data_IF_366865779705
#
_entry.id   IF_366865779705
#
_cell.length_a   1.000
_cell.length_b   1.000
_cell.length_c   1.000
_cell.angle_alpha   90.00
_cell.angle_beta   90.00
_cell.angle_gamma   90.00
#
_symmetry.space_group_name_H-M   'P 1'
#
loop_
_entity.id
_entity.type
_entity.pdbx_description
1 polymer ?
#
# COMPACT_ATOMS: atom_id res chain seq x y z
N UNK A 1 -0.22 -9.92 9.56
CA UNK A 1 -1.32 -11.26 9.35
C UNK A 1 -2.40 -10.61 9.19
N UNK A 2 -2.62 -9.04 8.98
CA UNK A 2 -4.09 -8.50 8.46
C UNK A 2 -3.93 -7.58 7.52
N UNK A 3 -4.76 -6.86 6.78
CA UNK A 3 -5.21 -6.51 5.79
C UNK A 3 -5.53 -5.05 6.21
N UNK A 4 -5.10 -3.79 5.16
CA UNK A 4 -5.20 -2.31 5.10
C UNK A 4 -6.42 -2.23 3.67
N UNK A 5 -7.35 -1.50 4.66
CA UNK A 5 -8.59 -1.24 3.83
C UNK A 5 -8.95 0.41 3.45
N UNK A 6 -8.38 1.38 2.35
CA UNK A 6 -8.52 2.48 2.23
C UNK A 6 -9.93 2.77 1.73
N UNK A 7 -10.90 3.77 2.43
CA UNK A 7 -12.12 3.87 2.34
C UNK A 7 -12.76 5.19 2.06
N UNK A 8 -13.13 5.79 1.12
CA UNK A 8 -13.42 6.98 0.31
C UNK A 8 -14.33 7.29 -0.91
N UNK A 9 -15.09 8.24 -0.47
CA UNK A 9 -15.87 8.71 -1.75
C UNK A 9 -15.29 9.48 -2.66
N UNK A 10 -15.65 9.97 -4.09
CA UNK A 10 -15.26 10.79 -4.69
C UNK A 10 -13.35 11.05 -5.43
N UNK A 11 -12.99 11.66 -5.23
CA UNK A 11 -11.41 11.74 -5.14
C UNK A 11 -10.73 11.05 -4.44
N UNK A 12 -10.90 10.99 -2.85
CA UNK A 12 -10.76 10.29 -1.85
C UNK A 12 -10.76 8.76 -1.98
N UNK A 13 -11.61 8.56 -2.46
CA UNK A 13 -11.62 7.13 -2.71
C UNK A 13 -10.80 6.49 -4.61
N UNK A 14 -10.97 7.23 -4.96
CA UNK A 14 -9.84 7.27 -6.15
C UNK A 14 -8.45 7.20 -5.84
N UNK A 15 -7.98 8.11 -5.03
CA UNK A 15 -6.72 7.99 -4.67
C UNK A 15 -6.11 6.72 -3.47
N UNK A 16 -7.24 6.56 -3.01
CA UNK A 16 -7.58 5.34 -2.12
C UNK A 16 -7.10 3.90 -2.61
N UNK A 17 -8.28 3.68 -3.68
CA UNK A 17 -7.63 2.69 -5.02
C UNK A 17 -6.34 2.85 -5.78
N UNK A 18 -6.19 3.81 -6.19
CA UNK A 18 -4.49 4.51 -6.90
C UNK A 18 -3.49 3.63 -6.05
N UNK A 19 -3.97 4.28 -4.71
CA UNK A 19 -2.23 3.76 -3.77
C UNK A 19 -2.53 2.41 -3.55
N UNK A 20 -3.67 1.63 -3.60
CA UNK A 20 -3.80 0.15 -3.28
C UNK A 20 -3.36 -1.07 -4.52
N UNK A 21 -3.70 -0.14 -5.58
CA UNK A 21 -3.41 -0.41 -7.23
C UNK A 21 -1.72 -1.10 -7.56
N UNK A 22 -0.73 0.13 -6.46
CA UNK A 22 0.29 0.37 -6.77
C UNK A 22 1.45 -0.49 -6.36
N UNK A 23 0.65 -0.92 -4.89
CA UNK A 23 1.36 -1.76 -4.15
C UNK A 23 1.93 -2.99 -4.80
N UNK A 24 1.41 -3.97 -5.28
CA UNK A 24 1.58 -5.11 -5.80
C UNK A 24 3.17 -5.12 -7.04
N UNK A 25 2.79 -4.46 -8.14
CA UNK A 25 4.38 -4.23 -8.37
C UNK A 25 5.17 -3.66 -8.24
N UNK A 26 4.86 -2.67 -6.52
CA UNK A 26 5.78 -2.17 -6.14
C UNK A 26 6.96 -3.33 -5.37
N UNK A 27 5.93 -3.57 -4.36
CA UNK A 27 6.50 -4.30 -2.80
C UNK A 27 6.31 -6.09 -3.12
N UNK A 28 5.71 -6.03 -4.14
CA UNK A 28 5.36 -7.86 -4.36
C UNK A 28 4.63 -8.16 -3.26
N UNK A 29 3.25 -7.68 -3.10
CA UNK A 29 2.41 -7.74 -2.07
C UNK A 29 1.35 -8.42 -2.80
N UNK A 30 0.79 -9.39 -2.44
CA UNK A 30 -0.92 -9.68 -2.91
C UNK A 30 -1.75 -8.60 -2.92
N UNK A 31 -2.55 -8.83 -3.88
CA UNK A 31 -3.55 -7.55 -3.77
C UNK A 31 -4.56 -7.34 -3.18
N UNK A 32 -4.85 -8.44 -1.86
CA UNK A 32 -5.51 -8.36 -1.58
C UNK A 32 -5.47 -8.12 -0.10
N UNK A 33 -3.39 -7.52 0.69
CA UNK A 33 -3.21 -7.15 1.55
C UNK A 33 -3.64 -5.29 1.39
N UNK A 34 -3.59 -4.72 0.75
CA UNK A 34 -4.20 -3.22 0.11
C UNK A 34 -5.39 -3.01 -1.04
N UNK A 35 -6.32 -2.55 -0.06
CA UNK A 35 -7.42 -2.93 -0.92
C UNK A 35 -8.15 -1.52 -0.85
N UNK A 36 -8.40 -0.34 -1.94
CA UNK A 36 -9.25 0.51 -2.03
C UNK A 36 -10.76 0.30 -2.15
N UNK A 37 -11.49 0.90 -1.68
CA UNK A 37 -13.06 1.17 -1.26
C UNK A 37 -13.75 2.15 -1.68
N UNK A 38 -14.04 2.32 -2.79
CA UNK A 38 -14.95 3.97 -3.52
C UNK A 38 -16.53 3.45 -3.13
N UNK A 39 -17.42 4.61 -2.71
CA UNK A 39 -18.49 4.60 -2.48
C UNK A 39 -19.29 4.31 -3.87
N UNK A 40 -20.03 4.11 -4.41
CA UNK A 40 -20.62 3.41 -5.66
C UNK A 40 -19.79 2.45 -6.57
N UNK A 41 -18.79 1.99 -5.83
CA UNK A 41 -17.98 0.53 -6.17
C UNK A 41 -17.01 0.61 -8.02
N UNK A 42 -17.05 0.23 -8.13
CA UNK A 42 -15.53 0.13 -9.52
C UNK A 42 -16.07 1.27 -10.54
N UNK A 43 -17.74 1.69 -10.52
CA UNK A 43 -18.16 2.73 -11.55
C UNK A 43 -17.95 3.82 -11.22
N UNK A 44 -17.73 4.36 -10.16
CA UNK A 44 -17.45 5.42 -9.01
C UNK A 44 -16.01 5.41 -9.82
N UNK A 45 -14.95 4.69 -10.10
CA UNK A 45 -14.09 4.98 -10.54
C UNK A 45 -13.23 6.24 -11.65
N UNK A 46 -14.34 5.52 -12.84
CA UNK A 46 -14.27 6.35 -13.96
C UNK A 46 -15.75 7.52 -14.31
N UNK A 47 -16.99 7.56 -13.41
CA UNK A 47 -17.76 8.51 -13.60
C UNK A 47 -18.22 9.21 -12.07
N UNK A 48 -18.43 9.93 -11.39
CA UNK A 48 -18.86 10.49 -10.44
C UNK A 48 -20.06 9.57 -10.36
N UNK A 49 -20.79 9.18 -9.10
CA UNK A 49 -21.78 8.99 -8.82
C UNK A 49 -23.14 9.67 -7.73
N UNK A 50 -23.59 10.07 -7.83
CA UNK A 50 -24.20 11.42 -7.12
C UNK A 50 -25.38 10.60 -5.79
N UNK A 51 -25.19 10.89 -4.79
CA UNK A 51 -25.40 10.22 -3.30
C UNK A 51 -25.04 8.59 -2.46
N UNK A 52 -24.13 8.44 -3.94
CA UNK A 52 -23.20 7.18 -3.24
C UNK A 52 -22.31 7.71 -1.78
N UNK A 53 -21.97 8.60 -1.83
CA UNK A 53 -21.35 9.31 -0.46
C UNK A 53 -22.04 9.27 0.88
N UNK A 54 -23.53 9.47 0.52
CA UNK A 54 -24.31 9.29 1.73
C UNK A 54 -24.61 8.14 2.64
N UNK A 55 -24.56 7.38 1.86
CA UNK A 55 -24.72 6.05 2.13
C UNK A 55 -23.88 5.04 3.22
N UNK A 56 -24.44 5.65 4.66
CA UNK A 56 -24.18 4.82 5.34
C UNK A 56 -23.85 3.75 5.91
N UNK A 57 -24.24 2.05 5.12
CA UNK A 57 -24.81 1.22 5.04
C UNK A 57 -23.70 0.38 4.08
N UNK A 58 -23.41 1.16 2.68
CA UNK A 58 -22.66 0.45 1.63
C UNK A 58 -21.28 0.15 2.21
N UNK A 59 -20.83 0.81 2.96
CA UNK A 59 -19.36 0.59 2.94
C UNK A 59 -19.21 -0.64 4.14
N UNK A 60 -20.36 -1.04 5.03
CA UNK A 60 -20.46 -1.55 5.97
C UNK A 60 -20.48 -2.66 5.10
N UNK A 61 -21.40 -3.25 4.46
CA UNK A 61 -21.67 -4.41 3.44
C UNK A 61 -20.64 -5.10 2.79
N UNK A 62 -19.64 -4.03 1.83
CA UNK A 62 -18.22 -3.88 1.84
C UNK A 62 -17.49 -5.09 2.60
N UNK A 63 -17.04 -4.32 3.90
CA UNK A 63 -16.52 -4.34 4.49
C UNK A 63 -16.76 -6.03 5.33
N UNK A 64 -18.07 -6.37 5.07
CA UNK A 64 -18.43 -7.74 5.83
C UNK A 64 -18.34 -8.68 5.03
N UNK A 65 -18.42 -8.04 3.57
CA UNK A 65 -18.51 -9.38 2.33
C UNK A 65 -17.00 -9.36 1.92
N UNK A 66 -16.17 -8.64 2.65
CA UNK A 66 -14.52 -9.05 2.79
C UNK A 66 -14.05 -9.09 4.07
N UNK A 67 -15.05 -9.99 5.32
CA UNK A 67 -14.67 -10.34 6.50
C UNK A 67 -13.34 -9.61 7.16
N UNK A 68 -14.14 -8.06 7.77
CA UNK A 68 -12.94 -7.61 8.49
C UNK A 68 -13.01 -7.87 9.73
N UNK A 69 -11.81 -7.83 10.48
CA UNK A 69 -11.80 -8.60 11.61
C UNK A 69 -10.47 -7.35 12.38
N UNK A 70 -10.26 -7.80 13.48
CA UNK A 70 -9.37 -7.18 14.48
C UNK A 70 -8.16 -6.89 13.80
N UNK A 71 -7.56 -7.67 13.35
CA UNK A 71 -6.15 -7.79 12.81
C UNK A 71 -6.20 -6.55 11.78
N UNK A 72 -6.96 -6.15 10.95
CA UNK A 72 -7.41 -5.30 10.19
C UNK A 72 -7.37 -4.03 10.33
N UNK A 73 -6.40 -2.86 9.15
CA UNK A 73 -7.16 -1.82 9.73
C UNK A 73 -7.82 -0.99 8.61
N UNK A 74 -8.76 0.29 9.05
CA UNK A 74 -9.67 0.66 7.92
C UNK A 74 -9.00 2.30 8.19
N UNK A 75 -8.73 2.67 7.03
CA UNK A 75 -8.31 3.85 6.70
C UNK A 75 -9.33 4.78 6.28
N UNK A 76 -10.30 5.58 6.58
CA UNK A 76 -11.09 6.36 6.11
C UNK A 76 -10.75 8.22 5.21
N UNK A 77 -11.18 7.85 4.46
CA UNK A 77 -10.17 9.75 3.70
C UNK A 77 -11.48 10.15 3.27
N UNK A 78 -11.85 11.41 3.79
CA UNK A 78 -12.90 12.10 4.13
C UNK A 78 -12.17 14.03 4.21
N UNK A 79 -12.17 14.33 2.84
CA UNK A 79 -11.11 16.23 3.35
C UNK A 79 -12.58 16.87 4.62
N UNK A 80 -14.09 16.32 3.68
CA UNK A 80 -14.65 17.06 5.19
C UNK A 80 -14.70 16.37 6.67
N UNK A 81 -14.29 15.17 6.87
CA UNK A 81 -14.32 14.39 8.25
C UNK A 81 -15.88 13.96 8.52
N UNK A 82 -16.99 14.65 7.43
CA UNK A 82 -18.17 13.95 7.53
C UNK A 82 -18.88 12.91 7.03
N UNK A 83 -18.10 12.81 5.80
CA UNK A 83 -18.92 11.75 4.64
C UNK A 83 -19.55 10.75 5.07
N UNK A 84 -20.87 10.29 4.94
CA UNK A 84 -21.60 9.40 5.80
C UNK A 84 -20.99 8.32 5.68
N UNK A 85 -20.55 7.40 4.34
CA UNK A 85 -20.06 6.49 3.60
C UNK A 85 -18.61 6.13 4.52
N UNK A 86 -17.62 7.15 4.92
CA UNK A 86 -16.70 7.08 5.38
C UNK A 86 -17.01 6.59 7.32
N UNK A 87 -17.83 7.35 7.84
CA UNK A 87 -18.00 7.21 8.81
C UNK A 87 -18.69 5.61 9.46
N UNK A 88 -19.94 5.55 8.12
CA UNK A 88 -19.99 4.24 8.33
C UNK A 88 -19.46 2.89 8.60
N UNK A 89 -18.22 3.31 7.71
CA UNK A 89 -16.78 2.27 7.28
C UNK A 89 -16.08 2.39 8.78
N UNK A 90 -15.48 3.04 9.59
CA UNK A 90 -15.48 3.26 10.58
C UNK A 90 -15.94 3.36 11.41
N UNK A 91 -17.35 3.16 12.01
CA UNK A 91 -18.02 2.98 13.17
C UNK A 91 -18.24 0.94 12.80
N UNK A 92 -18.36 0.84 11.46
CA UNK A 92 -18.38 -1.19 11.60
C UNK A 92 -17.22 -1.52 11.59
N UNK A 93 -16.13 -1.07 11.51
CA UNK A 93 -14.42 -1.16 11.79
C UNK A 93 -14.46 -1.39 14.00
N UNK A 94 -15.13 -0.29 14.25
CA UNK A 94 -14.78 0.05 15.92
C UNK A 94 -15.41 -1.21 16.13
N UNK A 95 -16.74 -2.14 15.32
CA UNK A 95 -17.34 -3.17 16.01
C UNK A 95 -16.65 -4.24 16.05
N UNK A 96 -15.96 -4.19 15.32
CA UNK A 96 -15.24 -5.49 14.77
C UNK A 96 -13.62 -5.28 15.37
N UNK A 97 -13.31 -4.39 15.78
CA UNK A 97 -11.79 -4.56 17.10
C UNK A 97 -10.89 -3.98 16.00
N UNK A 98 -11.48 -3.96 14.60
CA UNK A 98 -10.14 -3.15 13.54
C UNK A 98 -9.58 -1.59 13.97
N UNK A 99 -8.09 -1.67 13.73
CA UNK A 99 -7.70 -0.38 13.75
C UNK A 99 -8.28 0.87 13.09
N UNK A 100 -8.41 1.75 13.50
CA UNK A 100 -9.11 2.73 12.38
C UNK A 100 -8.23 4.36 12.31
N UNK A 101 -8.22 4.75 10.92
CA UNK A 101 -7.22 5.54 10.80
C UNK A 101 -8.22 6.53 9.84
N UNK A 102 -8.53 7.88 10.14
CA UNK A 102 -9.11 9.06 9.41
C UNK A 102 -8.27 9.71 9.03
N UNK A 103 -7.67 10.44 7.65
CA UNK A 103 -7.64 11.23 7.04
C UNK A 103 -8.59 12.17 6.62
N UNK A 104 -8.13 13.52 7.02
CA UNK A 104 -9.06 14.54 6.73
C UNK A 104 -8.54 15.99 6.23
N UNK A 105 -8.77 16.86 6.01
CA UNK A 105 -8.60 18.41 5.79
C UNK A 105 -8.86 19.34 6.90
N UNK A 106 -9.96 19.12 7.49
CA UNK A 106 -10.53 19.67 8.52
C UNK A 106 -10.10 19.73 10.04
N UNK A 107 -10.27 20.59 10.76
CA UNK A 107 -9.48 20.23 12.26
C UNK A 107 -10.86 19.33 13.01
N UNK A 108 -10.33 18.47 13.76
CA UNK A 108 -11.30 17.49 14.17
C UNK A 108 -10.77 17.27 15.57
N UNK A 109 -12.11 17.68 16.62
CA UNK A 109 -11.84 17.75 18.45
C UNK A 109 -12.48 16.82 18.47
N UNK A 110 -13.38 15.51 17.58
CA UNK A 110 -13.61 14.64 18.35
C UNK A 110 -12.84 13.17 17.53
N UNK A 111 -12.99 12.46 18.90
CA UNK A 111 -12.09 11.01 18.33
C UNK A 111 -12.98 9.83 17.81
N UNK A 112 -13.06 10.18 16.64
CA UNK A 112 -13.57 9.12 15.06
C UNK A 112 -13.56 8.27 15.00
N UNK A 113 -11.71 8.47 14.92
CA UNK A 113 -10.88 7.03 14.79
C UNK A 113 -9.71 6.60 15.78
N UNK A 114 -9.15 5.88 16.07
CA UNK A 114 -7.94 5.38 16.93
C UNK A 114 -6.77 6.45 16.84
N UNK A 115 -6.08 6.98 15.54
CA UNK A 115 -6.10 7.80 15.41
C UNK A 115 -6.28 8.98 14.04
N UNK A 116 -6.52 9.93 14.21
CA UNK A 116 -6.42 11.08 13.10
C UNK A 116 -5.62 12.12 12.66
N UNK A 117 -5.24 11.67 11.12
CA UNK A 117 -4.67 12.75 10.65
C UNK A 117 -5.72 13.70 10.21
N UNK A 118 -5.10 14.97 10.42
CA UNK A 118 -5.77 16.26 10.11
C UNK A 118 -4.72 17.26 9.11
N UNK A 119 -4.49 17.36 7.65
CA UNK A 119 -4.02 17.94 6.82
C UNK A 119 -4.71 19.79 6.54
N UNK A 120 -4.43 20.22 7.86
CA UNK A 120 -5.07 21.51 7.08
C UNK A 120 -4.07 22.47 6.16
N UNK A 121 -5.15 21.97 4.94
CA UNK A 121 -4.20 22.45 3.84
C UNK A 121 -4.94 24.39 3.46
N UNK A 122 -5.83 24.75 4.35
CA UNK A 122 -6.43 26.05 3.92
C UNK A 122 -7.81 25.77 3.34
N UNK A 123 -8.16 27.15 2.42
CA UNK A 123 -9.24 27.14 1.52
C UNK A 123 -8.98 26.54 -0.02
N UNK A 124 -9.76 26.13 -0.39
CA UNK A 124 -9.29 25.80 -2.00
C UNK A 124 -9.22 27.42 -2.72
N UNK A 125 -8.73 26.88 -3.79
CA UNK A 125 -8.45 28.24 -4.77
C UNK A 125 -10.15 28.46 -5.43
N UNK A 126 -10.66 27.25 -6.12
CA UNK A 126 -11.88 27.11 -6.12
C UNK A 126 -13.02 26.72 -4.83
N UNK A 127 -13.58 27.51 -4.01
CA UNK A 127 -14.77 27.31 -2.91
C UNK A 127 -14.99 25.99 -3.06
N UNK A 128 -14.98 24.84 -2.11
CA UNK A 128 -14.99 23.48 -2.23
C UNK A 128 -14.62 22.11 -2.98
N UNK A 129 -13.39 22.67 -3.99
CA UNK A 129 -13.04 21.96 -4.98
C UNK A 129 -11.84 21.04 -4.35
N UNK A 130 -12.42 20.08 -3.28
CA UNK A 130 -11.27 19.75 -2.53
C UNK A 130 -10.43 18.61 -2.78
N UNK A 131 -10.60 18.05 -4.18
CA UNK A 131 -9.96 17.20 -4.92
C UNK A 131 -8.26 17.98 -5.19
N UNK A 132 -8.22 19.38 -5.34
CA UNK A 132 -7.14 20.25 -5.10
C UNK A 132 -5.98 20.14 -4.19
N UNK A 133 -5.71 20.95 -3.42
CA UNK A 133 -4.85 20.86 -2.32
C UNK A 133 -5.12 19.56 -1.13
N UNK A 134 -6.84 19.31 -0.88
CA UNK A 134 -6.87 18.05 0.16
C UNK A 134 -6.45 17.09 -0.82
N UNK A 135 -7.19 16.52 -2.16
CA UNK A 135 -6.51 15.69 -2.40
C UNK A 135 -5.00 15.31 -2.94
N UNK A 136 -4.29 16.33 -2.94
CA UNK A 136 -2.50 16.42 -3.60
C UNK A 136 -2.44 15.51 -2.32
N UNK A 137 -2.17 16.64 -0.51
CA UNK A 137 -1.78 16.06 0.60
C UNK A 137 -2.28 14.80 0.92
N UNK A 138 -3.77 14.32 0.72
CA UNK A 138 -3.88 12.86 1.12
C UNK A 138 -2.90 11.85 0.04
N UNK A 139 -2.51 12.53 -1.05
CA UNK A 139 -1.87 11.40 -1.88
C UNK A 139 -0.34 11.16 -1.43
N UNK A 140 0.29 11.91 -0.76
CA UNK A 140 1.33 12.46 0.00
C UNK A 140 1.06 11.76 1.27
N UNK A 141 0.49 11.37 1.84
CA UNK A 141 -0.07 10.52 3.28
C UNK A 141 -0.31 8.99 2.87
N UNK A 142 -0.72 9.01 2.16
CA UNK A 142 -1.18 7.53 1.08
C UNK A 142 -0.10 6.72 0.91
N UNK A 143 0.99 7.76 0.29
CA UNK A 143 2.40 7.10 -0.25
C UNK A 143 2.92 6.99 1.02
N UNK A 144 3.34 7.92 2.27
CA UNK A 144 3.94 7.78 3.17
C UNK A 144 3.73 6.60 4.63
N UNK A 145 2.29 6.23 4.34
CA UNK A 145 1.61 5.42 4.96
C UNK A 145 2.08 3.73 4.42
N UNK A 146 1.69 3.66 3.32
CA UNK A 146 2.59 2.00 1.92
C UNK A 146 3.92 2.32 1.93
N UNK A 147 4.64 2.88 2.06
CA UNK A 147 6.06 2.91 1.73
C UNK A 147 6.82 2.94 2.84
N UNK A 148 6.28 3.55 3.98
CA UNK A 148 7.18 2.97 5.11
C UNK A 148 6.79 2.29 6.11
N UNK A 149 5.70 1.51 6.12
CA UNK A 149 5.16 0.21 6.30
C UNK A 149 5.60 -1.11 5.30
N UNK A 150 6.00 -0.80 3.87
CA UNK A 150 6.66 -1.83 3.36
C UNK A 150 8.37 -1.73 3.34
N UNK A 151 8.58 -0.57 3.80
CA UNK A 151 10.17 -0.77 4.29
C UNK A 151 10.42 -1.00 5.94
N UNK A 152 9.57 -1.30 6.74
CA UNK A 152 9.53 -1.29 7.85
C UNK A 152 9.54 -3.18 7.62
N UNK A 153 8.85 -3.87 6.74
CA UNK A 153 8.51 -4.89 6.25
C UNK A 153 9.61 -5.31 5.63
N UNK A 154 10.37 -4.95 5.49
CA UNK A 154 11.59 -5.62 4.10
C UNK A 154 11.24 -5.77 3.15
N UNK A 155 10.52 -4.87 2.80
CA UNK A 155 9.78 -4.75 1.09
C UNK A 155 11.45 -4.14 0.58
N UNK A 156 12.52 -3.20 0.55
CA UNK A 156 13.45 -2.61 0.42
C UNK A 156 14.77 -3.44 0.73
N UNK A 157 15.47 -2.97 -0.01
CA UNK A 157 17.21 -2.79 0.44
C UNK A 157 17.84 -1.68 0.61
N UNK A 158 17.94 -0.75 1.50
CA UNK A 158 18.25 0.81 1.65
C UNK A 158 17.15 1.20 0.57
N UNK A 159 16.90 2.20 -0.10
CA UNK A 159 16.38 2.37 -1.43
C UNK A 159 15.67 2.24 -2.67
N UNK A 160 16.41 1.16 -2.23
CA UNK A 160 15.78 -0.39 -3.65
C UNK A 160 14.84 -1.42 -3.78
N UNK A 161 14.07 -1.07 -4.53
CA UNK A 161 13.05 -2.25 -4.78
C UNK A 161 13.19 -3.55 -5.18
N UNK A 162 13.77 -4.02 -4.31
CA UNK A 162 14.07 -5.62 -4.17
C UNK A 162 13.08 -6.20 -3.98
N UNK A 163 11.88 -5.98 -3.99
CA UNK A 163 10.85 -7.12 -4.06
C UNK A 163 9.66 -6.77 -5.69
N UNK A 164 10.33 -5.95 -6.23
CA UNK A 164 9.64 -5.50 -7.36
C UNK A 164 9.15 -7.30 -8.13
N UNK A 165 8.14 -7.07 -8.72
CA UNK A 165 7.68 -7.97 -9.63
C UNK A 165 7.89 -7.65 -11.45
N UNK A 166 8.72 -8.47 -11.93
CA UNK A 166 10.04 -7.87 -12.85
C UNK A 166 8.61 -8.38 -14.29
N UNK A 167 7.34 -7.92 -14.35
CA UNK A 167 6.62 -8.76 -15.36
C UNK A 167 6.50 -7.72 -16.66
N UNK A 168 7.24 -7.02 -16.97
CA UNK A 168 7.87 -5.97 -18.21
C UNK A 168 8.65 -6.08 -18.19
N UNK A 169 9.14 -6.03 -19.42
CA UNK A 169 10.81 -5.53 -20.35
C UNK A 169 11.13 -4.19 -18.96
N UNK A 170 10.57 -3.56 -18.64
CA UNK A 170 10.77 -2.10 -17.34
C UNK A 170 11.11 -2.51 -16.48
N UNK A 171 10.48 -3.26 -16.35
CA UNK A 171 10.56 -3.91 -14.44
C UNK A 171 11.95 -4.82 -14.65
N UNK A 172 11.85 -5.85 -15.48
CA UNK A 172 13.38 -6.66 -16.10
C UNK A 172 14.43 -6.42 -15.82
N UNK A 173 14.25 -4.84 -16.68
CA UNK A 173 15.61 -3.85 -17.08
C UNK A 173 16.49 -3.41 -15.16
N UNK A 174 14.97 -2.79 -14.20
CA UNK A 174 15.43 -2.49 -13.01
C UNK A 174 15.62 -3.59 -12.94
N UNK A 175 15.15 -4.67 -12.16
CA UNK A 175 15.28 -5.32 -11.69
C UNK A 175 17.13 -5.95 -11.79
N UNK A 176 17.51 -6.09 -13.14
CA UNK A 176 19.06 -6.26 -13.68
C UNK A 176 19.81 -5.17 -13.05
N UNK A 177 19.48 -3.59 -13.40
CA UNK A 177 20.12 -2.92 -12.59
C UNK A 177 20.47 -2.88 -10.90
N UNK A 178 19.15 -2.87 -10.27
CA UNK A 178 19.36 -3.63 -9.22
C UNK A 178 20.43 -4.66 -8.40
N UNK A 179 20.38 -5.63 -9.38
CA UNK A 179 21.66 -6.89 -9.09
C UNK A 179 23.19 -6.27 -9.57
N UNK A 180 23.09 -5.67 -10.58
CA UNK A 180 24.44 -4.71 -10.60
C UNK A 180 24.42 -4.16 -10.11
N UNK A 181 24.31 -3.02 -9.44
CA UNK A 181 24.21 -2.37 -8.64
C UNK A 181 24.84 -2.76 -7.16
N UNK A 182 24.11 -3.43 -6.82
CA UNK A 182 24.42 -4.43 -5.11
C UNK A 182 25.70 -5.41 -5.54
N UNK A 183 25.81 -6.10 -6.55
CA UNK A 183 26.52 -7.06 -6.54
C UNK A 183 28.15 -6.36 -7.17
N UNK A 184 28.02 -5.41 -7.92
CA UNK A 184 29.12 -4.57 -9.05
C UNK A 184 29.46 -5.45 -9.84
N UNK A 185 28.78 -6.41 -10.79
CA UNK A 185 29.00 -6.93 -11.53
C UNK A 185 28.17 -6.96 -12.59
N UNK A 186 28.59 -7.61 -14.06
CA UNK A 186 28.07 -7.19 -15.46
C UNK A 186 26.51 -8.21 -15.31
N UNK A 187 26.25 -7.15 -16.72
CA UNK A 187 24.89 -7.64 -17.48
C UNK A 187 24.30 -9.03 -17.26
N UNK A 188 25.63 -9.86 -17.93
CA UNK A 188 25.34 -11.29 -18.08
C UNK A 188 25.59 -12.13 -16.97
N UNK A 189 26.03 -11.88 -15.67
CA UNK A 189 25.87 -12.64 -14.60
C UNK A 189 24.84 -11.98 -13.59
N UNK A 190 24.71 -10.60 -14.32
CA UNK A 190 23.18 -10.25 -13.44
C UNK A 190 21.77 -11.51 -14.14
N UNK A 191 21.71 -10.96 -15.44
CA UNK A 191 20.72 -12.14 -16.16
C UNK A 191 21.50 -13.88 -15.69
N UNK A 192 22.11 -14.31 -15.49
CA UNK A 192 22.43 -15.76 -15.19
C UNK A 192 21.94 -16.16 -13.46
N UNK A 193 22.07 -14.72 -12.64
CA UNK A 193 21.72 -14.77 -11.24
C UNK A 193 20.29 -14.95 -11.33
N UNK A 194 19.40 -13.87 -12.02
CA UNK A 194 17.41 -13.55 -12.46
C UNK A 194 17.06 -14.95 -12.35
N UNK A 195 18.21 -15.28 -13.96
CA UNK A 195 16.96 -16.25 -14.53
C UNK A 195 17.48 -17.61 -13.50
N UNK A 196 18.39 -17.87 -12.36
CA UNK A 196 18.71 -18.79 -11.36
C UNK A 196 17.71 -18.43 -10.40
N UNK A 197 17.17 -17.38 -9.97
CA UNK A 197 16.46 -17.47 -8.89
C UNK A 197 15.07 -17.24 -9.29
N UNK A 198 14.75 -17.38 -10.79
CA UNK A 198 13.31 -17.48 -11.19
C UNK A 198 12.27 -15.83 -10.79
N UNK A 199 13.32 -14.69 -11.52
CA UNK A 199 13.54 -13.66 -11.57
C UNK A 199 13.38 -12.70 -9.87
N UNK A 200 13.17 -13.47 -8.61
CA UNK A 200 13.19 -13.16 -7.31
C UNK A 200 14.74 -12.00 -7.27
N UNK A 201 14.68 -11.22 -6.99
CA UNK A 201 15.33 -9.98 -6.58
C UNK A 201 16.03 -10.40 -5.39
N UNK A 202 15.61 -10.57 -4.28
CA UNK A 202 16.33 -10.68 -3.25
C UNK A 202 17.45 -11.76 -3.12
N UNK A 203 16.64 -13.44 -3.76
CA UNK A 203 16.98 -14.78 -3.61
C UNK A 203 18.58 -14.37 -4.77
N UNK A 204 18.46 -13.30 -5.86
CA UNK A 204 19.46 -13.26 -6.69
C UNK A 204 20.61 -13.03 -5.86
N UNK A 205 20.38 -11.54 -5.23
CA UNK A 205 21.38 -10.91 -4.21
C UNK A 205 22.20 -12.23 -3.36
N UNK A 206 20.93 -12.64 -3.01
CA UNK A 206 21.58 -13.71 -1.59
C UNK A 206 22.71 -14.85 -2.77
N UNK A 207 21.90 -15.57 -3.54
CA UNK A 207 22.74 -16.45 -4.35
C UNK A 207 24.09 -15.59 -4.71
N UNK A 208 23.94 -14.47 -4.75
CA UNK A 208 25.53 -13.66 -5.53
C UNK A 208 25.98 -13.46 -4.12
N UNK A 209 25.85 -13.12 -3.44
CA UNK A 209 26.68 -12.35 -2.24
C UNK A 209 27.49 -13.58 -1.35
N UNK A 210 26.88 -14.65 -1.59
CA UNK A 210 26.56 -15.81 -0.34
C UNK A 210 27.33 -17.00 -1.23
N UNK A 211 26.87 -17.44 -2.18
CA UNK A 211 27.32 -18.43 -3.34
C UNK A 211 26.46 -19.31 -3.22
N UNK A 212 25.02 -19.23 -2.32
CA UNK A 212 24.19 -20.12 -2.12
C UNK A 212 23.43 -20.56 -3.93
N UNK A 213 23.00 -21.70 -3.62
CA UNK A 213 21.87 -22.16 -4.21
C UNK A 213 20.56 -21.33 -4.13
N UNK A 214 19.94 -21.84 -4.96
CA UNK A 214 18.01 -21.21 -5.20
C UNK A 214 17.92 -21.69 -3.68
N UNK A 215 18.16 -22.95 -3.47
CA UNK A 215 16.97 -23.74 -2.35
C UNK A 215 17.68 -23.03 -0.90
N UNK A 216 19.11 -23.10 -0.75
CA UNK A 216 19.77 -22.23 0.40
C UNK A 216 19.10 -21.12 0.31
N UNK A 217 19.36 -20.16 -0.62
CA UNK A 217 19.02 -18.87 -0.20
C UNK A 217 17.65 -18.36 -0.16
N UNK A 218 16.83 -18.81 -0.75
CA UNK A 218 15.21 -19.21 -0.32
C UNK A 218 14.75 -20.11 1.34
N UNK A 219 15.42 -20.66 1.53
CA UNK A 219 15.39 -21.12 2.37
C UNK A 219 15.93 -20.24 4.09
N UNK A 220 16.89 -19.40 3.34
CA UNK A 220 17.54 -18.55 4.38
C UNK A 220 16.72 -17.14 4.62
N UNK A 221 16.39 -16.49 3.34
CA UNK A 221 15.97 -15.97 3.14
C UNK A 221 14.06 -15.35 4.20
N UNK A 222 13.70 -17.01 3.88
CA UNK A 222 12.48 -17.19 4.67
C UNK A 222 12.41 -17.45 6.64
N UNK A 223 13.51 -17.94 6.89
CA UNK A 223 14.43 -17.61 8.24
C UNK A 223 14.40 -16.52 8.83
N UNK A 224 14.57 -15.40 7.85
CA UNK A 224 14.96 -14.25 8.52
C UNK A 224 13.04 -13.44 7.77
N UNK A 225 12.46 -13.75 8.12
CA UNK A 225 11.21 -13.63 7.87
C UNK A 225 10.87 -12.45 6.50
N UNK A 226 11.89 -12.66 5.19
CA UNK A 226 11.89 -12.05 4.33
C UNK A 226 12.56 -10.76 3.99
N UNK A 227 13.35 -10.62 5.44
CA UNK A 227 14.36 -9.34 5.47
C UNK A 227 15.63 -9.38 4.66
N UNK A 228 16.12 -9.08 3.50
CA UNK A 228 17.22 -9.04 2.66
C UNK A 228 18.49 -8.89 3.80
N UNK A 229 18.62 -7.66 4.50
CA UNK A 229 19.89 -7.23 5.38
C UNK A 229 19.83 -8.45 6.37
N UNK A 230 18.97 -8.69 7.30
CA UNK A 230 19.34 -10.12 7.94
C UNK A 230 19.64 -11.16 7.41
N UNK A 231 18.82 -11.36 5.95
CA UNK A 231 19.60 -12.97 5.27
C UNK A 231 20.87 -12.85 5.10
N UNK A 232 21.61 -11.96 4.65
CA UNK A 232 22.86 -11.59 4.22
C UNK A 232 23.86 -11.58 5.38
N UNK A 233 23.26 -11.38 6.35
CA UNK A 233 24.16 -11.21 7.94
C UNK A 233 24.06 -12.44 9.39
N UNK A 234 23.13 -13.65 8.55
CA UNK A 234 22.83 -14.74 9.14
C UNK A 234 24.01 -15.85 8.50
N UNK A 235 23.76 -16.94 9.16
CA UNK A 235 24.60 -18.04 8.87
C UNK A 235 24.00 -19.14 8.05
#
# INVERSE_FOLDING_TARGET
GGRLFFVGAGTSGRLGVMEAAECPPTFGTHSSLIQGIIAGGKKALWRSIEGAEDSTNEAKKVLSKLRLGEKDIVIGIAASATTPFVLGALSYAKKKGSARVLITCNPINSQLANINISLLVGPEVISGSTRMKAGTATKMVLNMLTTASMVRLGKTYGNLMVDVQPNSKKLKDRARRIIMQILGIGPERADSLLNKSNWDVKISILMGMKNLSYKEAKERLARCGGFLREALNSE
#
